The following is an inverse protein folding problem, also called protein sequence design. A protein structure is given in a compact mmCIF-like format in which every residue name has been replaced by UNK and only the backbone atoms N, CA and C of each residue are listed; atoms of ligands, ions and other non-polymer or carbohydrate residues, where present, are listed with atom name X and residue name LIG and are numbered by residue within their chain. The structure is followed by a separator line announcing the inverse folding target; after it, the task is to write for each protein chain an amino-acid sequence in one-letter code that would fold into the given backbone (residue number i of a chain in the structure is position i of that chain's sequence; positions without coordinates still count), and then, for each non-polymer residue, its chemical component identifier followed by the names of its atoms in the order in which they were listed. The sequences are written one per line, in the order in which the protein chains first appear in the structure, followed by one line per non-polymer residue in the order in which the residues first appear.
data_IF_703339061108
#
_entry.id   IF_703339061108
#
_cell.length_a   1.000
_cell.length_b   1.000
_cell.length_c   1.000
_cell.angle_alpha   90.00
_cell.angle_beta   90.00
_cell.angle_gamma   90.00
#
_symmetry.space_group_name_H-M   'P 1'
#
loop_
_entity.id
_entity.type
_entity.pdbx_description
1 polymer ?
#
# COMPACT_ATOMS: atom_id res chain seq x y z
N UNK A 1 -0.51 -27.36 -8.61
CA UNK A 1 -0.29 -28.07 -7.06
C UNK A 1 1.14 -27.44 -6.47
N UNK A 2 1.82 -26.89 -5.57
CA UNK A 2 3.34 -27.31 -5.27
C UNK A 2 3.61 -28.51 -4.04
N UNK A 3 4.68 -29.07 -4.74
CA UNK A 3 4.57 -30.01 -3.65
C UNK A 3 5.82 -29.16 -3.28
N UNK A 4 5.71 -30.04 -1.91
CA UNK A 4 6.71 -29.39 -0.42
C UNK A 4 7.25 -30.72 -0.03
N UNK A 5 8.74 -31.14 -0.14
CA UNK A 5 9.11 -32.38 0.46
C UNK A 5 10.40 -31.77 1.18
N UNK A 6 10.77 -32.23 2.82
CA UNK A 6 11.82 -32.56 3.52
C UNK A 6 12.58 -33.52 3.86
N UNK A 7 13.50 -33.21 4.33
CA UNK A 7 14.45 -34.94 4.77
C UNK A 7 14.16 -35.08 6.55
N UNK A 8 14.04 -36.56 6.55
CA UNK A 8 13.45 -36.49 8.08
C UNK A 8 14.46 -36.36 9.02
N UNK A 9 16.10 -36.76 8.38
CA UNK A 9 16.94 -36.30 9.86
C UNK A 9 16.95 -35.17 9.84
N UNK A 10 16.72 -33.94 8.80
CA UNK A 10 16.60 -32.78 8.93
C UNK A 10 15.39 -32.35 10.35
N UNK A 11 14.34 -32.71 9.76
CA UNK A 11 13.22 -32.66 10.19
C UNK A 11 13.31 -33.31 12.05
N UNK A 12 13.41 -34.49 12.79
CA UNK A 12 14.28 -34.60 13.86
C UNK A 12 14.90 -33.67 14.48
N UNK A 13 15.54 -32.68 14.27
CA UNK A 13 16.42 -32.00 14.53
C UNK A 13 16.00 -30.44 14.29
N UNK A 14 15.03 -30.30 13.85
CA UNK A 14 14.54 -28.45 13.51
C UNK A 14 13.13 -28.20 13.71
N UNK A 15 12.32 -29.32 13.56
CA UNK A 15 11.08 -29.87 13.06
C UNK A 15 10.13 -29.43 11.48
N UNK A 16 9.33 -29.86 11.33
CA UNK A 16 9.01 -30.49 9.55
C UNK A 16 8.60 -28.94 9.22
N UNK A 17 8.19 -28.22 9.56
CA UNK A 17 8.38 -26.39 9.22
C UNK A 17 9.41 -26.16 8.74
N UNK A 18 10.92 -26.00 9.51
CA UNK A 18 12.04 -26.24 9.36
C UNK A 18 12.55 -26.85 8.32
N UNK A 19 12.41 -28.02 8.48
CA UNK A 19 12.98 -28.75 7.31
C UNK A 19 12.27 -28.80 5.90
N UNK A 20 11.34 -28.59 5.80
CA UNK A 20 10.64 -28.07 4.28
C UNK A 20 11.05 -26.64 4.04
N UNK A 21 11.32 -25.52 4.74
CA UNK A 21 11.90 -24.18 4.69
C UNK A 21 13.67 -24.35 4.01
N UNK A 22 14.16 -25.17 4.82
CA UNK A 22 15.52 -25.34 4.72
C UNK A 22 15.57 -26.42 3.00
N UNK A 23 14.50 -27.26 2.58
CA UNK A 23 14.82 -27.89 1.77
C UNK A 23 14.19 -26.98 0.46
N UNK A 24 13.67 -26.00 0.74
CA UNK A 24 13.93 -24.89 -0.49
C UNK A 24 14.87 -24.58 -0.48
N UNK A 25 15.42 -23.39 0.19
CA UNK A 25 16.65 -22.97 0.74
C UNK A 25 17.61 -23.52 -0.11
N UNK A 26 18.09 -24.73 -0.19
CA UNK A 26 18.92 -25.90 -0.35
C UNK A 26 18.79 -26.24 -2.45
N UNK A 27 17.50 -26.06 -2.61
CA UNK A 27 17.70 -26.55 -4.05
C UNK A 27 17.97 -25.24 -4.45
N UNK A 28 17.18 -24.16 -4.13
CA UNK A 28 17.36 -22.66 -4.46
C UNK A 28 19.12 -22.17 -4.85
N UNK A 29 19.73 -22.51 -3.27
CA UNK A 29 21.21 -22.63 -3.30
C UNK A 29 21.72 -23.47 -4.59
N UNK A 30 21.22 -24.95 -4.68
CA UNK A 30 22.00 -25.71 -5.64
C UNK A 30 21.69 -24.97 -7.31
N UNK A 31 20.64 -24.64 -7.90
CA UNK A 31 20.04 -24.28 -8.75
C UNK A 31 21.29 -22.81 -8.67
N UNK A 32 21.37 -21.17 -7.72
CA UNK A 32 22.49 -20.42 -8.23
C UNK A 32 23.39 -20.95 -8.16
N UNK A 33 24.07 -22.06 -7.93
CA UNK A 33 25.36 -22.76 -8.15
C UNK A 33 25.48 -23.75 -9.59
N UNK A 34 24.91 -23.98 -9.98
CA UNK A 34 24.51 -24.94 -11.34
C UNK A 34 24.55 -23.70 -12.56
N UNK A 35 24.08 -22.30 -11.82
CA UNK A 35 23.53 -21.01 -13.44
C UNK A 35 25.08 -20.00 -12.86
N UNK A 36 26.14 -20.30 -11.42
CA UNK A 36 26.98 -19.60 -11.71
C UNK A 36 26.29 -18.07 -11.10
N UNK A 37 25.27 -17.91 -10.70
CA UNK A 37 24.81 -16.42 -9.93
C UNK A 37 24.64 -17.05 -8.15
N UNK A 38 25.23 -15.24 -7.74
CA UNK A 38 24.73 -14.74 -6.55
C UNK A 38 25.80 -15.68 -5.33
N UNK A 39 26.85 -15.52 -6.37
CA UNK A 39 28.47 -16.16 -5.52
C UNK A 39 29.04 -15.43 -4.51
N UNK A 40 28.66 -15.62 -3.27
CA UNK A 40 28.80 -14.23 -2.21
C UNK A 40 29.75 -15.25 -1.63
N UNK A 41 31.19 -14.32 -0.84
CA UNK A 41 32.34 -14.83 0.04
C UNK A 41 32.38 -16.24 0.22
N UNK A 42 32.78 -16.92 -1.12
CA UNK A 42 32.96 -18.44 -1.67
C UNK A 42 31.95 -19.05 -1.39
N UNK A 43 30.96 -18.60 -1.06
CA UNK A 43 29.13 -19.38 -1.25
C UNK A 43 28.44 -19.02 -2.14
N UNK A 44 27.36 -20.23 -2.34
CA UNK A 44 26.62 -19.38 -2.96
C UNK A 44 25.15 -19.36 -1.96
N UNK A 45 24.32 -18.26 -2.55
CA UNK A 45 23.30 -18.02 -1.88
C UNK A 45 22.20 -17.81 -2.27
N UNK A 46 21.18 -17.51 -1.29
CA UNK A 46 19.55 -17.32 -1.99
C UNK A 46 18.98 -16.71 -1.52
N UNK A 47 18.13 -15.61 -1.95
CA UNK A 47 17.33 -14.10 -1.09
C UNK A 47 16.24 -14.85 -0.71
N UNK A 48 15.38 -14.77 -0.18
CA UNK A 48 13.98 -14.65 0.45
C UNK A 48 13.24 -13.42 1.46
N UNK A 49 12.15 -12.88 1.29
CA UNK A 49 11.53 -12.18 2.28
C UNK A 49 10.90 -13.00 3.14
N UNK A 50 10.47 -12.78 4.61
CA UNK A 50 9.22 -13.40 4.98
C UNK A 50 8.09 -13.42 4.50
N UNK A 51 7.74 -12.41 3.90
CA UNK A 51 6.59 -12.31 3.23
C UNK A 51 6.38 -13.60 1.96
N UNK A 52 7.51 -13.30 1.32
CA UNK A 52 7.63 -14.41 -0.03
C UNK A 52 7.91 -15.89 0.04
N UNK A 53 8.35 -16.15 1.66
CA UNK A 53 8.31 -17.23 1.93
C UNK A 53 6.84 -17.59 2.44
N UNK A 54 5.66 -16.88 3.30
CA UNK A 54 4.54 -16.71 3.29
C UNK A 54 3.73 -17.38 2.07
N UNK A 55 3.82 -17.10 0.90
CA UNK A 55 3.30 -17.20 -0.35
C UNK A 55 3.76 -18.58 -0.63
N UNK A 56 4.77 -18.89 -0.43
CA UNK A 56 5.47 -20.48 -0.96
C UNK A 56 4.86 -21.13 0.26
N UNK A 57 4.64 -21.12 1.34
CA UNK A 57 4.29 -21.43 1.89
C UNK A 57 2.86 -21.17 2.85
N UNK A 58 1.87 -21.18 1.62
CA UNK A 58 0.63 -20.47 2.80
C UNK A 58 -0.30 -21.15 3.94
N UNK A 59 0.53 -22.22 4.34
CA UNK A 59 0.16 -23.18 5.37
C UNK A 59 1.08 -22.31 6.86
N UNK A 60 2.00 -21.78 6.77
CA UNK A 60 2.68 -21.59 7.60
C UNK A 60 2.65 -19.08 7.96
N UNK A 61 2.09 -19.27 8.75
CA UNK A 61 2.13 -18.09 9.73
C UNK A 61 3.19 -16.86 9.61
N UNK A 62 3.90 -15.60 9.09
CA UNK A 62 4.67 -15.32 9.43
C UNK A 62 5.71 -15.54 10.56
N UNK A 63 4.89 -15.70 11.44
CA UNK A 63 6.32 -16.40 13.12
C UNK A 63 6.45 -17.45 12.89
N UNK A 64 5.53 -18.32 12.24
CA UNK A 64 5.95 -19.80 11.86
C UNK A 64 7.95 -19.66 11.24
N UNK A 65 7.33 -19.18 10.13
CA UNK A 65 8.64 -18.67 9.29
C UNK A 65 10.06 -18.39 9.43
N UNK A 66 9.45 -17.12 10.80
CA UNK A 66 10.39 -16.52 11.61
C UNK A 66 11.70 -17.22 12.11
N UNK A 67 10.76 -18.39 13.08
CA UNK A 67 10.96 -19.44 13.89
C UNK A 67 11.68 -20.40 13.34
N UNK A 68 11.48 -20.82 12.11
CA UNK A 68 11.69 -21.91 11.66
C UNK A 68 13.03 -21.47 11.07
N UNK A 69 13.29 -20.56 9.93
CA UNK A 69 14.11 -19.36 10.06
C UNK A 69 15.77 -19.22 10.78
N UNK A 70 15.17 -18.76 12.04
CA UNK A 70 15.78 -19.06 13.31
C UNK A 70 16.38 -20.10 13.97
N UNK A 71 15.34 -21.33 13.94
CA UNK A 71 16.17 -22.34 14.58
C UNK A 71 16.93 -22.95 13.09
N UNK A 72 16.61 -22.72 12.09
CA UNK A 72 18.17 -23.54 11.10
C UNK A 72 19.34 -22.59 11.02
N UNK A 73 19.22 -21.45 11.44
CA UNK A 73 20.69 -20.55 11.74
C UNK A 73 21.07 -21.06 13.46
N UNK A 74 20.53 -21.08 14.16
CA UNK A 74 20.72 -21.80 15.71
C UNK A 74 21.56 -23.06 15.61
N UNK A 75 20.93 -24.19 14.72
CA UNK A 75 21.48 -25.76 14.98
C UNK A 75 22.48 -25.56 13.73
N UNK A 76 22.60 -24.28 12.54
CA UNK A 76 23.62 -24.39 11.54
C UNK A 76 23.39 -24.99 10.47
N UNK A 77 22.51 -25.05 9.89
CA UNK A 77 22.45 -25.33 8.55
C UNK A 77 22.25 -24.41 7.87
N UNK A 78 21.73 -23.35 7.75
CA UNK A 78 21.91 -21.88 7.50
C UNK A 78 22.73 -21.14 8.07
N UNK A 79 22.99 -19.80 6.82
CA UNK A 79 23.59 -18.95 7.53
C UNK A 79 22.69 -17.57 7.10
N UNK A 80 22.86 -16.37 7.53
CA UNK A 80 22.52 -15.57 7.48
C UNK A 80 23.40 -13.79 6.62
N UNK A 81 22.86 -14.01 5.69
CA UNK A 81 24.39 -12.96 5.03
C UNK A 81 23.09 -11.34 4.99
N UNK A 82 23.89 -10.63 4.22
CA UNK A 82 23.09 -9.28 3.47
C UNK A 82 24.31 -8.80 2.32
N UNK A 83 23.77 -9.30 1.39
CA UNK A 83 23.89 -8.66 0.06
C UNK A 83 22.99 -7.56 -0.65
N UNK A 84 22.36 -7.17 -0.21
CA UNK A 84 21.63 -6.26 -0.86
C UNK A 84 22.19 -5.40 -1.11
N UNK A 85 21.90 -4.50 -2.28
CA UNK A 85 22.61 -3.44 -3.09
C UNK A 85 21.82 -2.21 -2.56
N UNK A 86 20.70 -2.22 -1.93
CA UNK A 86 20.23 -0.97 -1.20
C UNK A 86 20.01 -0.83 0.01
N UNK A 87 19.89 -0.23 0.90
CA UNK A 87 19.95 -0.05 2.74
C UNK A 87 18.98 -0.29 3.09
N UNK A 88 17.78 0.32 2.06
CA UNK A 88 16.13 -0.15 2.63
C UNK A 88 15.54 -1.58 2.13
N UNK A 89 16.33 -2.55 1.81
CA UNK A 89 15.78 -3.58 1.16
C UNK A 89 16.09 -4.66 2.22
N UNK A 90 14.87 -4.98 2.78
CA UNK A 90 15.20 -5.73 4.38
C UNK A 90 15.04 -7.40 3.52
N UNK A 91 15.47 -7.42 2.59
CA UNK A 91 15.38 -8.87 2.05
C UNK A 91 16.81 -9.48 2.68
N UNK A 92 16.23 -10.94 2.96
CA UNK A 92 17.58 -11.81 3.72
C UNK A 92 18.22 -12.64 3.29
N UNK A 93 19.12 -12.73 3.06
CA UNK A 93 20.41 -13.72 2.15
C UNK A 93 20.66 -14.41 3.16
N UNK A 94 20.28 -16.09 2.79
CA UNK A 94 20.50 -17.37 3.31
C UNK A 94 21.48 -18.50 2.45
N UNK A 95 22.68 -18.99 2.77
CA UNK A 95 23.82 -19.86 2.48
C UNK A 95 23.28 -21.08 3.70
N UNK A 96 24.71 -22.09 2.44
CA UNK A 96 24.34 -23.83 3.55
C UNK A 96 25.53 -23.26 4.56
N UNK A 97 24.91 -23.70 5.78
CA UNK A 97 25.44 -23.68 7.07
C UNK A 97 26.48 -25.25 6.96
N UNK A 98 27.35 -25.18 7.93
CA UNK A 98 28.49 -26.57 8.30
C UNK A 98 27.62 -27.61 8.19
N UNK A 99 26.81 -27.77 9.20
CA UNK A 99 25.65 -29.02 9.31
C UNK A 99 24.96 -29.33 8.27
N UNK A 100 24.77 -28.75 7.12
CA UNK A 100 23.97 -28.57 5.68
C UNK A 100 24.91 -29.83 5.29
N UNK A 101 26.67 -29.66 4.81
CA UNK A 101 27.68 -30.22 4.46
C UNK A 101 28.13 -31.59 5.19
N UNK A 102 27.90 -31.53 5.91
CA UNK A 102 27.87 -32.93 7.13
C UNK A 102 26.83 -34.04 7.04
N UNK A 103 25.36 -33.47 6.81
CA UNK A 103 24.44 -34.16 6.03
C UNK A 103 24.42 -35.03 5.10
N UNK A 104 25.19 -34.08 3.87
CA UNK A 104 24.63 -34.23 2.57
C UNK A 104 26.12 -35.73 2.41
N UNK A 105 27.46 -35.19 2.88
CA UNK A 105 28.39 -36.21 3.10
C UNK A 105 27.53 -37.25 3.23
N UNK A 106 26.80 -37.74 4.41
CA UNK A 106 26.04 -38.63 4.68
C UNK A 106 25.36 -39.79 3.65
N UNK A 107 24.17 -38.49 3.18
CA UNK A 107 23.25 -39.11 2.43
C UNK A 107 23.86 -39.13 0.63
N UNK A 108 24.88 -38.81 0.63
CA UNK A 108 25.35 -39.27 -1.19
C UNK A 108 25.78 -40.50 -0.77
N UNK A 109 26.71 -41.48 0.06
CA UNK A 109 26.82 -42.15 0.04
C UNK A 109 25.78 -43.35 0.15
N UNK A 110 24.52 -43.33 0.59
CA UNK A 110 23.37 -44.18 0.37
C UNK A 110 22.68 -44.13 -1.10
N UNK A 111 22.88 -42.83 -1.53
CA UNK A 111 22.00 -42.29 -3.09
C UNK A 111 23.37 -43.30 -4.03
N UNK A 112 24.25 -43.42 -4.20
CA UNK A 112 25.35 -43.44 -5.35
C UNK A 112 24.75 -45.51 -5.54
N UNK A 113 24.51 -46.13 -4.61
CA UNK A 113 23.62 -47.43 -4.53
C UNK A 113 22.88 -47.66 -5.49
N UNK A 114 21.73 -46.46 -5.83
CA UNK A 114 20.55 -46.46 -6.87
C UNK A 114 20.14 -46.15 -8.02
N UNK A 115 20.86 -45.50 -8.67
CA UNK A 115 21.08 -44.99 -9.88
C UNK A 115 21.89 -45.19 -11.19
N UNK A 116 21.78 -46.41 -11.60
CA UNK A 116 22.23 -46.68 -12.91
C UNK A 116 20.96 -46.56 -13.51
N UNK A 117 20.33 -45.32 -14.31
CA UNK A 117 19.19 -45.21 -15.41
C UNK A 117 19.02 -44.28 -16.17
N UNK A 118 19.95 -44.49 -17.33
CA UNK A 118 20.08 -43.60 -18.65
C UNK A 118 18.55 -42.85 -18.77
N UNK A 119 18.21 -41.85 -18.89
CA UNK A 119 16.95 -40.59 -19.38
C UNK A 119 17.48 -39.84 -19.68
N UNK A 120 17.20 -39.68 -20.60
CA UNK A 120 17.10 -38.61 -21.56
C UNK A 120 17.16 -36.83 -20.51
N UNK A 121 18.07 -36.09 -21.05
CA UNK A 121 17.83 -34.87 -20.38
C UNK A 121 16.46 -33.68 -20.73
N UNK A 122 15.43 -33.25 -20.64
CA UNK A 122 14.94 -32.23 -20.46
C UNK A 122 15.23 -31.13 -20.73
N UNK A 123 15.12 -30.37 -21.63
CA UNK A 123 15.77 -28.65 -21.67
C UNK A 123 15.26 -27.94 -20.46
N UNK A 124 16.12 -26.92 -20.01
CA UNK A 124 16.16 -26.15 -19.04
C UNK A 124 14.97 -25.39 -18.66
N UNK A 125 14.09 -26.23 -17.99
CA UNK A 125 13.03 -25.38 -17.50
C UNK A 125 13.49 -23.92 -17.26
N UNK A 126 12.71 -23.09 -17.47
CA UNK A 126 13.32 -21.26 -17.26
C UNK A 126 12.31 -21.19 -15.73
N UNK A 127 13.57 -20.78 -14.99
CA UNK A 127 13.01 -20.61 -13.59
C UNK A 127 12.89 -19.54 -13.33
N UNK A 128 11.79 -18.71 -13.02
CA UNK A 128 11.36 -17.77 -11.98
C UNK A 128 10.98 -18.45 -11.42
N UNK A 129 12.20 -17.90 -9.70
CA UNK A 129 10.99 -17.88 -8.37
C UNK A 129 10.06 -17.24 -8.64
N UNK A 130 8.88 -17.99 -8.00
CA UNK A 130 7.60 -16.72 -7.74
C UNK A 130 8.26 -15.71 -6.87
N UNK A 131 8.34 -14.92 -7.16
CA UNK A 131 8.93 -13.57 -6.56
C UNK A 131 7.60 -12.33 -6.29
N UNK A 132 6.69 -12.82 -5.80
CA UNK A 132 5.76 -12.03 -5.12
C UNK A 132 6.35 -10.42 -4.48
N UNK A 133 7.69 -10.03 -5.04
CA UNK A 133 8.12 -9.26 -5.09
C UNK A 133 7.42 -8.32 -6.35
N UNK A 134 6.62 -7.04 -6.44
CA UNK A 134 6.36 -7.00 -7.99
C UNK A 134 7.06 -6.73 -8.58
N UNK A 135 6.71 -7.39 -9.86
CA UNK A 135 7.54 -7.55 -11.11
C UNK A 135 8.84 -6.88 -10.99
N UNK A 136 9.91 -6.96 -11.08
CA UNK A 136 11.53 -5.94 -11.29
C UNK A 136 11.87 -6.01 -12.15
N UNK A 137 11.29 -6.14 -13.40
CA UNK A 137 11.21 -5.28 -14.68
C UNK A 137 12.39 -3.81 -14.05
N UNK A 138 13.65 -4.16 -14.00
CA UNK A 138 14.67 -3.48 -13.81
C UNK A 138 14.31 -2.15 -13.30
N UNK A 139 13.72 -1.83 -12.16
CA UNK A 139 12.86 -0.56 -11.29
C UNK A 139 14.30 0.13 -11.23
N UNK A 140 14.12 1.30 -12.38
CA UNK A 140 14.88 2.41 -12.73
C UNK A 140 14.14 3.12 -11.24
N UNK A 141 15.97 3.44 -10.61
CA UNK A 141 15.21 4.04 -9.21
C UNK A 141 14.79 5.18 -9.16
N UNK A 142 13.80 5.93 -8.51
CA UNK A 142 13.17 7.38 -8.74
C UNK A 142 13.74 8.54 -8.99
N UNK A 143 15.19 8.39 -8.66
CA UNK A 143 15.94 9.16 -9.45
C UNK A 143 16.17 9.01 -10.38
N UNK A 144 16.65 7.96 -10.98
CA UNK A 144 17.10 7.69 -12.54
C UNK A 144 15.75 7.84 -13.72
N UNK A 145 14.62 7.92 -12.87
CA UNK A 145 13.15 8.09 -13.59
C UNK A 145 13.41 9.74 -13.77
N UNK A 146 13.91 10.18 -13.13
CA UNK A 146 13.68 12.09 -13.17
C UNK A 146 13.91 12.68 -14.21
N UNK A 147 13.19 13.26 -14.69
CA UNK A 147 13.18 13.92 -16.37
C UNK A 147 13.59 12.96 -17.23
N UNK A 148 12.98 11.65 -17.20
CA UNK A 148 13.29 10.97 -18.03
C UNK A 148 11.92 10.79 -19.06
N UNK A 149 12.26 11.64 -20.45
CA UNK A 149 10.43 11.85 -21.29
C UNK A 149 10.38 10.97 -21.49
N UNK A 150 11.24 9.61 -22.09
CA UNK A 150 10.70 8.21 -21.84
C UNK A 150 9.61 7.50 -20.89
N UNK A 151 10.13 7.99 -19.79
CA UNK A 151 9.33 7.46 -18.59
C UNK A 151 7.92 7.67 -18.58
N UNK A 152 6.83 6.72 -18.58
CA UNK A 152 5.33 6.60 -18.37
C UNK A 152 5.45 7.42 -16.88
N UNK A 153 6.00 7.17 -16.06
CA UNK A 153 5.64 7.95 -14.96
C UNK A 153 5.72 9.35 -14.68
N UNK A 154 7.41 9.33 -15.32
CA UNK A 154 7.57 11.26 -15.54
C UNK A 154 6.20 11.87 -16.44
N UNK A 155 6.23 11.44 -17.91
CA UNK A 155 5.51 12.13 -18.63
C UNK A 155 4.37 12.12 -17.72
N UNK A 156 3.29 11.14 -17.11
CA UNK A 156 2.04 11.00 -16.70
C UNK A 156 2.10 12.36 -15.33
N UNK A 157 2.93 12.21 -14.73
CA UNK A 157 3.72 12.96 -13.50
C UNK A 157 3.57 14.97 -14.11
N UNK A 158 4.04 14.91 -15.30
CA UNK A 158 4.03 16.47 -15.71
C UNK A 158 3.07 16.61 -15.96
N UNK A 159 2.07 15.84 -16.84
CA UNK A 159 0.70 16.39 -18.03
C UNK A 159 -0.30 16.17 -16.82
N UNK A 160 -0.32 15.57 -15.33
CA UNK A 160 -1.55 15.58 -14.69
C UNK A 160 -1.60 15.97 -13.28
N UNK A 161 -0.25 15.70 -12.72
CA UNK A 161 0.34 16.87 -11.34
C UNK A 161 0.93 17.40 -11.06
N UNK A 162 2.19 18.08 -12.30
CA UNK A 162 2.88 19.05 -12.13
C UNK A 162 2.05 20.16 -12.75
N UNK A 163 1.23 19.66 -13.63
CA UNK A 163 0.51 21.41 -14.09
C UNK A 163 -0.44 22.09 -12.76
N UNK A 164 -0.55 21.29 -12.55
CA UNK A 164 -1.45 21.81 -11.18
C UNK A 164 -1.00 22.42 -10.17
N UNK A 165 0.63 22.51 -10.24
CA UNK A 165 1.28 23.57 -9.52
C UNK A 165 0.98 25.22 -8.85
N UNK A 166 0.89 25.32 -7.29
CA UNK A 166 -0.27 26.77 -7.24
C UNK A 166 1.01 27.01 -6.46
N UNK A 167 2.45 27.16 -7.03
CA UNK A 167 3.50 28.36 -5.95
C UNK A 167 4.85 27.99 -6.64
N UNK A 168 5.16 29.02 -6.99
CA UNK A 168 6.49 29.60 -7.41
C UNK A 168 7.70 28.84 -6.64
N UNK A 169 8.50 28.22 -7.03
CA UNK A 169 9.90 27.63 -6.33
C UNK A 169 9.15 26.31 -5.69
N UNK A 170 8.51 25.79 -5.95
CA UNK A 170 8.51 24.17 -5.57
C UNK A 170 9.08 23.47 -5.94
N UNK A 171 9.79 22.67 -5.70
CA UNK A 171 10.55 21.16 -6.05
C UNK A 171 9.94 20.46 -7.29
N UNK A 172 9.78 20.51 -8.38
CA UNK A 172 9.22 19.45 -9.08
C UNK A 172 10.24 17.89 -8.73
N UNK A 173 11.29 18.12 -8.31
CA UNK A 173 12.12 16.62 -7.90
C UNK A 173 11.10 16.19 -6.57
N UNK A 174 10.77 17.01 -5.43
CA UNK A 174 10.19 16.21 -4.65
C UNK A 174 9.10 16.20 -4.41
N UNK A 175 8.63 16.60 -5.67
CA UNK A 175 6.65 16.33 -6.02
C UNK A 175 6.55 15.06 -6.42
N UNK A 176 7.70 15.09 -7.41
CA UNK A 176 8.09 13.38 -8.21
C UNK A 176 8.44 12.30 -7.14
N UNK A 177 9.02 12.89 -6.37
CA UNK A 177 9.94 11.81 -6.10
C UNK A 177 8.65 11.71 -4.25
N UNK A 178 7.77 12.08 -4.45
CA UNK A 178 6.99 11.74 -3.14
C UNK A 178 5.22 10.96 -4.27
N UNK A 179 4.76 11.46 -5.11
CA UNK A 179 4.49 10.64 -6.36
C UNK A 179 4.42 9.59 -6.77
N UNK A 180 5.28 9.53 -6.85
CA UNK A 180 6.09 7.85 -7.29
C UNK A 180 6.12 7.09 -6.15
N UNK A 181 6.05 7.16 -4.80
CA UNK A 181 5.72 6.39 -4.35
C UNK A 181 4.38 6.04 -3.64
N UNK A 182 3.70 6.52 -4.07
CA UNK A 182 2.21 6.47 -3.53
C UNK A 182 1.55 5.01 -4.70
N UNK A 183 0.49 4.53 -3.74
CA UNK A 183 0.19 3.76 -4.84
C UNK A 183 -0.61 3.77 -5.93
N UNK A 184 -1.01 3.06 -7.11
CA UNK A 184 -2.22 3.44 -8.06
C UNK A 184 -3.23 4.18 -7.69
N UNK A 185 -4.02 3.46 -6.57
CA UNK A 185 -5.52 4.10 -5.98
C UNK A 185 -5.31 5.58 -5.33
N UNK A 186 -4.12 5.62 -4.25
CA UNK A 186 -4.13 7.18 -4.36
C UNK A 186 -3.17 8.16 -5.15
N UNK A 187 -2.69 7.49 -6.27
CA UNK A 187 -2.31 8.37 -7.60
C UNK A 187 -3.44 8.69 -8.09
N UNK A 188 -4.87 8.09 -8.24
CA UNK A 188 -6.14 8.10 -8.51
C UNK A 188 -6.48 9.61 -7.98
N UNK A 189 -6.64 9.28 -6.42
CA UNK A 189 -7.44 9.76 -5.38
C UNK A 189 -6.41 11.15 -5.60
N UNK A 190 -5.15 11.32 -5.80
CA UNK A 190 -4.47 12.80 -5.91
C UNK A 190 -4.74 13.42 -6.86
N UNK A 191 -4.37 12.83 -8.45
CA UNK A 191 -5.29 13.72 -9.34
C UNK A 191 -6.36 14.18 -9.32
N UNK A 192 -7.38 13.20 -9.18
CA UNK A 192 -8.95 13.98 -9.24
C UNK A 192 -9.31 15.01 -8.31
N UNK A 193 -7.95 15.25 -6.67
CA UNK A 193 -8.05 16.46 -5.51
C UNK A 193 -7.51 17.36 -6.50
N UNK A 194 -6.43 17.50 -7.20
CA UNK A 194 -5.51 18.66 -7.65
C UNK A 194 -6.48 19.72 -8.26
N UNK A 195 -7.39 20.19 -9.23
CA UNK A 195 -8.25 20.84 -9.23
C UNK A 195 -8.31 22.03 -7.99
N UNK A 196 -9.43 20.80 -7.27
CA UNK A 196 -10.03 21.57 -6.18
C UNK A 196 -8.84 22.24 -4.88
N UNK A 197 -7.95 21.58 -5.09
CA UNK A 197 -6.69 21.94 -4.22
C UNK A 197 -5.98 23.33 -4.58
N UNK A 198 -5.69 23.19 -5.96
CA UNK A 198 -5.60 24.60 -6.81
C UNK A 198 -6.15 25.38 -6.20
N UNK A 199 -7.21 25.37 -6.47
CA UNK A 199 -8.64 26.57 -6.00
C UNK A 199 -8.13 26.74 -5.07
N UNK A 200 -8.47 26.12 -4.38
CA UNK A 200 -8.00 26.11 -2.57
C UNK A 200 -6.67 26.98 -1.84
N UNK A 201 -5.86 26.77 -2.33
CA UNK A 201 -4.36 27.20 -2.09
C UNK A 201 -4.27 28.42 -2.92
N UNK A 202 -5.10 29.00 -4.09
CA UNK A 202 -5.05 30.65 -4.78
C UNK A 202 -6.35 30.96 -4.10
N UNK A 203 -7.29 31.07 -3.46
CA UNK A 203 -7.73 31.78 -2.87
C UNK A 203 -7.30 32.26 -1.70
N UNK A 204 -7.55 33.92 -1.98
CA UNK A 204 -6.85 34.92 -1.08
C UNK A 204 -5.01 34.90 -0.88
N UNK A 205 -4.08 36.30 -1.15
CA UNK A 205 -3.60 36.42 -0.34
C UNK A 205 -2.94 36.14 0.87
N UNK A 206 -1.62 36.16 1.40
CA UNK A 206 -1.80 35.88 3.05
C UNK A 206 -1.33 34.58 3.48
N UNK A 207 -2.52 33.60 2.92
CA UNK A 207 -2.81 32.48 3.51
C UNK A 207 -1.62 31.04 2.99
N UNK A 208 -0.83 30.36 4.44
CA UNK A 208 0.34 29.45 4.29
C UNK A 208 -0.21 28.70 2.91
N UNK A 209 0.63 28.50 1.79
CA UNK A 209 0.13 27.52 1.01
C UNK A 209 1.32 25.93 1.15
N UNK A 210 0.98 25.21 1.41
CA UNK A 210 2.10 24.22 1.09
C UNK A 210 2.66 23.75 -0.09
N UNK A 211 3.80 23.30 0.32
CA UNK A 211 4.84 22.41 -0.62
C UNK A 211 3.68 21.82 -1.44
N UNK A 212 3.90 21.53 -2.60
CA UNK A 212 3.46 20.52 -3.21
C UNK A 212 3.48 18.84 -2.78
N UNK A 213 5.00 18.90 -2.77
CA UNK A 213 5.45 17.55 -1.77
C UNK A 213 5.14 17.06 -0.58
N UNK A 214 4.98 18.53 0.39
CA UNK A 214 4.86 17.80 1.66
C UNK A 214 3.26 18.03 1.40
N UNK A 215 2.21 18.34 0.67
CA UNK A 215 0.94 18.21 0.44
C UNK A 215 0.35 16.81 0.67
N UNK A 216 1.08 16.09 -0.77
CA UNK A 216 1.35 14.72 -1.08
C UNK A 216 1.45 13.81 0.09
N UNK A 217 2.98 14.22 0.61
CA UNK A 217 3.40 13.26 1.47
C UNK A 217 2.14 13.81 3.19
N UNK A 218 1.34 14.19 3.15
CA UNK A 218 0.68 14.35 3.89
C UNK A 218 -0.96 13.72 3.48
N UNK A 219 -0.92 12.83 2.54
CA UNK A 219 -2.13 12.44 1.80
C UNK A 219 -3.20 13.59 1.39
N UNK A 220 -3.17 15.11 1.55
CA UNK A 220 -3.51 16.06 1.11
C UNK A 220 -4.61 16.02 0.07
N UNK A 221 -5.21 15.31 -0.39
CA UNK A 221 -6.43 14.55 -1.30
C UNK A 221 -7.31 14.18 -0.33
N UNK A 222 -7.30 13.37 0.37
CA UNK A 222 -8.17 13.09 1.31
C UNK A 222 -9.01 14.18 2.03
N UNK A 223 -8.60 14.85 2.26
CA UNK A 223 -8.39 16.38 2.74
C UNK A 223 -9.56 17.17 2.02
N UNK A 224 -9.21 17.14 0.50
CA UNK A 224 -10.36 17.52 -0.52
C UNK A 224 -11.42 16.74 -0.89
N UNK A 225 -11.36 15.50 -0.51
CA UNK A 225 -12.37 14.77 -0.92
C UNK A 225 -13.39 14.85 0.34
N UNK A 226 -12.82 14.44 1.82
CA UNK A 226 -13.73 15.11 2.32
C UNK A 226 -14.68 16.40 2.73
N UNK A 227 -14.00 17.62 2.05
CA UNK A 227 -14.24 18.78 1.97
C UNK A 227 -15.58 18.52 0.83
N UNK A 228 -15.12 17.85 -0.09
CA UNK A 228 -16.09 17.59 -1.35
C UNK A 228 -17.39 16.43 -0.59
N UNK A 229 -16.75 15.97 0.23
CA UNK A 229 -17.79 14.81 0.55
C UNK A 229 -18.88 15.66 1.80
N UNK A 230 -18.47 16.42 2.64
CA UNK A 230 -18.61 17.41 3.60
C UNK A 230 -20.16 18.05 2.40
N UNK A 231 -19.71 18.61 1.57
CA UNK A 231 -20.37 19.27 -0.05
C UNK A 231 -21.51 18.86 -0.37
N UNK A 232 -21.42 17.05 -0.39
CA UNK A 232 -22.00 15.90 -1.61
C UNK A 232 -23.08 14.96 -0.33
N UNK A 233 -22.75 15.43 1.11
CA UNK A 233 -24.03 14.78 1.79
C UNK A 233 -25.09 15.52 1.71
N UNK A 234 -25.93 14.81 1.48
CA UNK A 234 -27.55 15.46 1.41
C UNK A 234 -27.98 15.81 2.71
N UNK A 235 -27.53 15.81 3.39
CA UNK A 235 -27.16 16.56 4.59
C UNK A 235 -26.18 18.10 5.09
N UNK A 236 -26.52 18.86 3.72
CA UNK A 236 -26.80 20.18 3.65
C UNK A 236 -28.42 20.32 4.20
N UNK A 237 -28.85 20.29 5.08
CA UNK A 237 -29.14 20.85 6.41
C UNK A 237 -28.26 21.84 6.54
N UNK A 238 -27.70 22.79 5.36
CA UNK A 238 -27.66 24.03 5.81
C UNK A 238 -28.77 24.82 6.21
N UNK A 239 -28.55 25.04 7.87
CA UNK A 239 -29.34 25.15 8.59
C UNK A 239 -30.02 26.20 8.07
N UNK A 240 -31.55 25.77 7.70
CA UNK A 240 -32.92 25.88 7.16
C UNK A 240 -33.37 26.26 8.47
N UNK A 241 -32.95 27.19 9.38
CA UNK A 241 -33.96 27.61 10.25
C UNK A 241 -35.07 27.94 10.17
N UNK A 242 -36.18 26.86 9.69
CA UNK A 242 -37.58 27.25 8.78
C UNK A 242 -38.14 28.16 10.32
N UNK A 243 -37.78 27.90 11.42
CA UNK A 243 -38.83 28.24 12.93
C UNK A 243 -38.69 29.87 12.19
N UNK A 244 -37.24 30.11 12.00
CA UNK A 244 -36.55 32.01 12.13
C UNK A 244 -37.24 32.51 10.87
N UNK A 245 -37.32 31.31 9.96
CA UNK A 245 -38.12 32.38 8.14
C UNK A 245 -39.77 32.25 8.67
N UNK A 246 -40.02 31.36 9.29
CA UNK A 246 -41.97 31.31 9.58
C UNK A 246 -41.96 32.41 10.63
N UNK A 247 -41.44 33.22 11.81
CA UNK A 247 -41.34 33.91 12.28
C UNK A 247 -41.00 35.46 11.84
N UNK A 248 -40.08 35.20 10.43
CA UNK A 248 -40.41 36.58 9.91
C UNK A 248 -41.36 36.96 9.40
N UNK A 249 -41.78 35.82 8.56
CA UNK A 249 -43.06 35.15 7.60
C UNK A 249 -44.20 35.99 8.58
N UNK A 250 -44.16 35.65 9.88
CA UNK A 250 -45.52 35.61 10.58
C UNK A 250 -45.33 37.22 11.32
N UNK A 251 -44.19 37.95 11.29
CA UNK A 251 -43.96 39.42 11.72
C UNK A 251 -44.48 40.17 10.71
N UNK A 252 -43.93 39.72 9.05
CA UNK A 252 -43.97 41.09 8.59
C UNK A 252 -44.21 40.72 6.89
N UNK A 253 -44.80 39.44 7.09
CA UNK A 253 -45.73 38.80 5.68
C UNK A 253 -44.81 38.58 4.53
N UNK A 254 -43.53 38.87 4.65
CA UNK A 254 -42.07 38.53 3.75
C UNK A 254 -41.77 37.08 3.44
N UNK A 255 -41.75 37.03 2.37
CA UNK A 255 -41.28 35.41 2.37
C UNK A 255 -40.31 35.88 1.13
N UNK A 256 -39.11 35.39 1.30
CA UNK A 256 -37.93 35.69 0.00
C UNK A 256 -38.06 34.70 -0.74
N UNK A 257 -37.69 34.95 -2.11
CA UNK A 257 -38.04 34.07 -3.05
C UNK A 257 -37.06 32.96 -2.84
N UNK A 258 -35.86 32.95 -2.49
CA UNK A 258 -34.68 32.17 -1.90
C UNK A 258 -34.72 31.13 -1.30
N UNK A 259 -36.16 31.40 -0.52
CA UNK A 259 -36.91 30.20 0.81
C UNK A 259 -37.42 29.02 0.08
N UNK A 260 -37.84 29.19 -1.67
CA UNK A 260 -38.66 28.48 -2.22
C UNK A 260 -40.43 28.77 -2.15
N UNK A 261 -41.15 28.05 -2.30
CA UNK A 261 -42.82 28.35 -2.43
C UNK A 261 -43.06 28.76 -0.94
N UNK A 262 -43.68 29.77 -0.55
CA UNK A 262 -43.95 30.11 0.81
C UNK A 262 -45.45 29.04 0.85
N UNK A 263 -45.53 28.83 2.33
CA UNK A 263 -46.79 27.76 2.96
C UNK A 263 -47.77 28.37 2.28
N UNK A 264 -48.70 26.89 2.06
CA UNK A 264 -49.76 27.10 0.86
C UNK A 264 -49.93 26.98 -0.34
N UNK A 265 -49.15 27.39 -0.85
CA UNK A 265 -48.25 27.16 -2.06
C UNK A 265 -47.58 25.19 -2.47
N UNK A 266 -47.66 25.38 -4.07
CA UNK A 266 -47.59 23.81 -4.66
C UNK A 266 -46.16 23.64 -4.24
N UNK A 267 -45.53 22.52 -3.71
CA UNK A 267 -44.34 22.64 -3.63
C UNK A 267 -43.28 22.84 -2.15
N UNK A 268 -43.92 23.84 -1.50
CA UNK A 268 -43.29 24.10 -0.54
C UNK A 268 -42.92 23.15 0.61
N UNK A 269 -41.61 23.33 0.64
CA UNK A 269 -40.95 22.81 1.81
C UNK A 269 -40.56 22.83 3.34
N UNK A 270 -41.33 23.93 3.22
CA UNK A 270 -41.68 23.79 4.82
C UNK A 270 -42.10 23.23 5.93
N UNK A 271 -41.61 22.34 6.79
CA UNK A 271 -42.07 21.87 7.72
C UNK A 271 -43.99 21.82 8.34
N UNK A 272 -44.68 20.92 8.37
CA UNK A 272 -46.20 21.51 8.36
C UNK A 272 -46.57 21.75 10.03
N UNK A 273 -46.05 20.99 10.81
CA UNK A 273 -45.14 21.17 12.19
C UNK A 273 -45.60 22.45 13.04
N UNK A 274 -44.15 23.53 11.86
CA UNK A 274 -44.43 24.68 11.91
C UNK A 274 -45.35 25.65 11.73
N UNK A 275 -45.87 25.58 10.57
CA UNK A 275 -47.25 26.06 9.88
C UNK A 275 -48.42 26.05 10.75
N UNK A 276 -48.57 24.78 11.03
CA UNK A 276 -49.75 24.76 12.24
C UNK A 276 -49.62 25.41 13.79
N UNK A 277 -48.41 25.49 13.99
CA UNK A 277 -48.56 26.05 15.81
C UNK A 277 -48.70 27.61 15.64
N UNK A 278 -50.10 27.71 16.14
CA UNK A 278 -50.27 29.39 16.64
C UNK A 278 -50.23 29.01 17.81
N UNK A 279 -49.04 30.57 18.29
CA UNK A 279 -48.42 30.86 19.35
C UNK A 279 -49.77 30.70 20.73
N UNK A 280 -49.42 29.59 21.72
CA UNK A 280 -49.88 29.53 22.62
C UNK A 280 -49.72 30.84 23.46
N UNK A 281 -50.57 31.48 23.92
CA UNK A 281 -50.82 33.00 24.93
C UNK A 281 -50.52 32.53 26.14
N UNK A 282 -48.93 32.51 26.35
CA UNK A 282 -48.16 32.05 27.90
C UNK A 282 -48.88 33.56 28.50
N UNK A 283 -50.06 33.86 28.86
CA UNK A 283 -50.81 35.25 29.58
C UNK A 283 -49.95 34.73 31.21
N UNK A 284 -49.09 35.12 31.40
CA UNK A 284 -48.14 35.12 32.71
C UNK A 284 -49.40 35.57 33.91
N UNK A 285 -49.90 34.48 34.70
CA UNK A 285 -50.35 34.75 35.63
C UNK A 285 -49.72 35.55 36.54
N UNK A 286 -49.90 37.11 37.08
CA UNK A 286 -49.39 37.95 37.61
C UNK A 286 -50.50 38.70 38.25
N UNK A 287 -50.83 39.03 39.30
CA UNK A 287 -51.00 39.64 40.44
C UNK A 287 -52.36 38.97 41.44
N UNK A 288 -51.42 39.83 42.94
CA UNK A 288 -52.26 39.53 44.17
C UNK A 288 -53.04 38.59 44.26
#
# INVERSE_FOLDING_TARGET
MALHSFDPEVAKIVGVNAATIYQNIAFWIEKNQANEKHLYDGQYWTYNSVKAFGEQFPYLSADQIRNALKKLVEQGFIVKGDYNKANFDKTRWYGLGKKANSICEKSQMEMVKKANGVGKNPEPIPDSKPNIKPDRNQKRSIDQRYQDETDPLWVYFVQNVWAHCWRTGDSRKNAFKSFAKLTKPQKQALVEALPAAKRLFLTKDNDFRPMMATWINRNGWEEIQNRSAAHQSPDQSASVDWEARIAHWRSDNTWLPSWGPRPGEHGCQAPADLIETKPQDTTQNTLF
#
